data_IF_974312671519
#
_entry.id   IF_974312671519
#
_cell.length_a   1.000
_cell.length_b   1.000
_cell.length_c   1.000
_cell.angle_alpha   90.00
_cell.angle_beta   90.00
_cell.angle_gamma   90.00
#
_symmetry.space_group_name_H-M   'P 1'
#
loop_
_entity.id
_entity.type
_entity.pdbx_description
1 polymer ?
#
# COMPACT_ATOMS: atom_id res chain seq x y z
N UNK A 1 23.35 0.18 7.32
CA UNK A 1 22.42 0.14 8.24
C UNK A 1 22.33 0.67 9.80
N UNK A 2 21.03 0.85 10.31
CA UNK A 2 20.68 1.77 11.20
C UNK A 2 18.95 1.63 11.34
N UNK A 3 19.08 1.17 12.92
CA UNK A 3 18.26 0.40 13.73
C UNK A 3 17.21 1.52 14.39
N UNK A 4 16.41 1.67 14.08
CA UNK A 4 14.94 2.61 15.14
C UNK A 4 13.83 2.10 15.78
N UNK A 5 14.46 2.04 16.97
CA UNK A 5 13.56 2.10 17.70
C UNK A 5 12.91 2.76 18.99
N UNK A 6 12.45 2.23 20.14
CA UNK A 6 11.65 3.02 21.51
C UNK A 6 12.41 3.53 22.29
N UNK A 7 13.86 2.92 22.27
CA UNK A 7 14.72 3.63 22.95
C UNK A 7 15.94 4.54 21.99
N UNK A 8 15.35 5.04 21.08
CA UNK A 8 16.17 5.52 20.23
C UNK A 8 15.66 7.20 20.03
N UNK A 9 16.26 8.24 20.97
CA UNK A 9 15.84 9.63 21.13
C UNK A 9 15.10 10.08 20.07
N UNK A 10 14.25 10.80 20.32
CA UNK A 10 13.64 11.53 19.24
C UNK A 10 14.36 12.51 18.19
N UNK A 11 15.19 12.87 18.52
CA UNK A 11 15.95 13.68 17.53
C UNK A 11 17.12 13.04 16.48
N UNK A 12 17.43 11.53 17.43
CA UNK A 12 18.22 10.52 16.82
C UNK A 12 17.18 10.31 15.45
N UNK A 13 15.92 9.98 15.85
CA UNK A 13 14.65 9.46 14.71
C UNK A 13 15.02 10.46 13.76
N UNK A 14 14.58 11.40 14.14
CA UNK A 14 14.49 12.25 13.10
C UNK A 14 15.65 13.03 11.98
N UNK A 15 16.58 12.54 12.42
CA UNK A 15 17.87 12.83 11.84
C UNK A 15 18.32 11.48 11.25
N UNK A 16 18.09 10.55 11.45
CA UNK A 16 18.07 9.39 10.67
C UNK A 16 16.80 9.47 9.55
N UNK A 17 15.72 9.91 9.96
CA UNK A 17 14.68 9.92 9.03
C UNK A 17 14.87 10.94 7.64
N UNK A 18 15.80 12.13 7.79
CA UNK A 18 16.02 12.89 7.31
C UNK A 18 17.54 12.39 6.30
N UNK A 19 18.27 11.82 6.75
CA UNK A 19 19.49 10.86 6.27
C UNK A 19 18.92 10.05 4.81
N UNK A 20 18.17 9.01 5.69
CA UNK A 20 17.33 8.23 4.77
C UNK A 20 16.63 8.88 3.41
N UNK A 21 16.04 10.08 3.84
CA UNK A 21 15.29 10.56 2.49
C UNK A 21 16.18 11.59 1.46
N UNK A 22 17.66 11.33 1.62
CA UNK A 22 18.76 11.65 1.07
C UNK A 22 19.65 10.77 0.35
N UNK A 23 20.23 11.07 -0.87
CA UNK A 23 21.39 10.47 -1.39
C UNK A 23 22.49 9.67 -0.70
N UNK A 24 22.77 10.34 0.65
CA UNK A 24 23.33 9.76 1.69
C UNK A 24 22.84 8.39 2.88
N UNK A 25 24.31 7.49 3.57
CA UNK A 25 23.90 6.78 4.50
C UNK A 25 22.73 7.19 5.47
N UNK A 26 21.89 6.51 6.07
CA UNK A 26 21.78 5.02 5.66
C UNK A 26 21.45 4.30 4.41
N UNK A 27 21.90 3.36 3.89
CA UNK A 27 21.04 2.58 2.78
C UNK A 27 19.84 2.02 3.05
N UNK A 28 20.25 1.09 4.20
CA UNK A 28 18.71 0.27 5.00
C UNK A 28 18.27 0.49 6.26
N UNK A 29 17.39 1.56 6.42
CA UNK A 29 16.55 1.67 7.69
C UNK A 29 15.55 0.28 8.15
N UNK A 30 16.05 0.33 9.54
CA UNK A 30 15.02 -0.85 9.80
C UNK A 30 14.05 -0.03 10.83
N UNK A 31 12.90 0.48 11.08
CA UNK A 31 12.02 0.90 11.49
C UNK A 31 11.17 -0.35 12.38
N UNK A 32 11.01 -0.10 13.78
CA UNK A 32 9.99 -1.02 14.59
C UNK A 32 8.63 -0.02 14.72
N UNK A 33 8.06 -0.14 15.47
CA UNK A 33 6.40 -0.32 15.73
C UNK A 33 6.22 0.93 16.24
N UNK A 34 7.43 2.18 16.76
CA UNK A 34 7.84 3.32 17.18
C UNK A 34 7.82 4.51 15.82
N UNK A 35 8.04 3.73 14.64
CA UNK A 35 8.39 4.43 13.69
C UNK A 35 6.82 4.43 13.07
N UNK A 36 5.80 3.75 13.42
CA UNK A 36 5.15 3.43 12.55
C UNK A 36 3.97 4.54 12.05
N UNK A 37 3.80 5.56 12.78
CA UNK A 37 3.59 6.77 13.10
C UNK A 37 3.94 7.89 12.72
N UNK A 38 3.68 8.43 11.46
CA UNK A 38 3.94 10.14 11.38
C UNK A 38 5.35 10.07 10.57
N UNK A 39 5.53 9.13 10.02
CA UNK A 39 7.05 9.29 9.02
C UNK A 39 6.62 9.08 7.84
N UNK A 40 7.61 9.79 6.92
CA UNK A 40 7.43 9.80 5.50
C UNK A 40 8.78 9.66 4.87
N UNK A 41 8.99 8.57 4.19
CA UNK A 41 10.09 7.72 3.82
C UNK A 41 10.50 7.48 1.78
N UNK A 42 9.18 8.25 1.35
CA UNK A 42 9.00 8.26 -0.35
C UNK A 42 10.00 8.44 -0.71
N UNK A 43 10.97 9.99 -0.30
CA UNK A 43 11.65 10.47 -1.37
C UNK A 43 12.84 9.90 -1.93
N UNK A 44 13.71 9.10 -0.82
CA UNK A 44 14.69 7.98 -1.95
C UNK A 44 14.57 6.37 -1.67
N UNK A 45 13.46 6.05 -1.20
CA UNK A 45 13.03 4.78 -0.47
C UNK A 45 12.34 4.53 -1.95
N UNK A 46 12.67 3.22 -2.37
CA UNK A 46 12.09 2.38 -2.90
C UNK A 46 11.36 1.08 -3.27
N UNK A 47 12.63 0.60 -1.80
CA UNK A 47 12.81 -1.18 -1.59
C UNK A 47 11.70 -1.13 0.16
N UNK A 48 10.94 -2.02 -0.26
CA UNK A 48 9.98 -1.80 1.32
C UNK A 48 10.39 -3.48 1.88
N UNK A 49 10.76 -4.16 2.62
CA UNK A 49 10.24 -5.43 3.06
C UNK A 49 9.73 -4.91 4.67
N UNK A 50 8.55 -6.05 4.23
CA UNK A 50 7.69 -6.08 5.49
C UNK A 50 7.87 -7.18 6.69
N UNK A 51 8.86 -7.17 7.37
CA UNK A 51 9.54 -8.45 8.11
C UNK A 51 8.33 -9.26 9.27
N UNK A 52 7.27 -8.68 9.32
CA UNK A 52 6.01 -8.59 9.75
C UNK A 52 5.01 -8.80 8.87
N UNK A 53 3.95 -9.94 8.80
CA UNK A 53 2.91 -9.59 7.55
C UNK A 53 1.99 -8.86 9.38
N UNK A 54 0.71 -8.20 9.32
CA UNK A 54 -0.31 -7.52 9.57
C UNK A 54 -1.70 -8.31 9.41
N UNK A 55 -2.33 -8.83 10.50
CA UNK A 55 -3.67 -9.73 10.08
C UNK A 55 -4.93 -8.60 8.84
N UNK A 56 -4.45 -7.24 9.28
CA UNK A 56 -5.36 -6.33 8.53
C UNK A 56 -4.42 -5.99 7.29
N UNK A 57 -4.97 -6.10 5.98
CA UNK A 57 -4.78 -5.34 4.97
C UNK A 57 -4.36 -3.82 4.82
N UNK A 58 -5.38 -3.27 5.77
CA UNK A 58 -5.50 -1.89 5.25
C UNK A 58 -4.48 -1.22 6.73
N UNK A 59 -3.61 -1.79 7.46
CA UNK A 59 -2.33 -1.77 7.73
C UNK A 59 -1.02 -1.91 7.24
N UNK A 60 -1.12 -2.58 6.49
CA UNK A 60 -0.13 -3.21 5.55
C UNK A 60 -0.16 -2.07 4.29
N UNK A 61 -1.31 -1.97 3.65
CA UNK A 61 -1.20 -0.31 3.12
C UNK A 61 -0.85 1.06 3.67
N UNK A 62 -1.54 1.00 5.06
CA UNK A 62 -0.87 2.25 5.12
C UNK A 62 0.63 2.30 5.51
N UNK A 63 1.23 1.16 5.56
CA UNK A 63 2.69 1.15 6.05
C UNK A 63 3.54 1.44 4.49
N UNK A 64 2.80 0.52 3.60
CA UNK A 64 3.54 1.26 2.08
C UNK A 64 3.29 2.22 1.81
N UNK A 65 2.22 3.06 2.45
CA UNK A 65 1.81 4.59 1.81
C UNK A 65 3.02 5.47 2.62
N UNK A 66 3.67 5.01 3.73
CA UNK A 66 4.51 5.91 4.32
C UNK A 66 5.89 6.19 2.81
N UNK A 67 6.22 5.19 2.03
CA UNK A 67 6.84 5.19 0.72
C UNK A 67 6.46 5.77 -0.47
N UNK A 68 5.16 5.01 -0.71
CA UNK A 68 4.65 5.43 -1.72
C UNK A 68 3.57 6.45 -1.54
N UNK A 69 4.28 7.53 -2.06
CA UNK A 69 3.31 8.93 -1.61
C UNK A 69 4.10 9.38 -2.86
N UNK A 70 2.83 10.83 -3.57
CA UNK A 70 3.41 11.83 -4.56
C UNK A 70 4.15 12.79 -4.06
N UNK A 71 5.09 12.45 -5.16
CA UNK A 71 6.38 13.26 -5.17
C UNK A 71 7.94 12.21 -4.81
N UNK A 72 7.15 11.24 -4.36
CA UNK A 72 8.38 10.28 -4.79
C UNK A 72 9.48 10.48 -5.77
N UNK A 73 10.64 10.20 -5.71
CA UNK A 73 11.58 10.10 -6.68
C UNK A 73 11.80 8.89 -7.59
N UNK A 74 10.66 7.96 -7.44
CA UNK A 74 10.41 6.54 -8.03
C UNK A 74 9.50 7.16 -9.19
N UNK A 75 8.25 8.06 -8.69
CA UNK A 75 7.34 8.70 -9.64
C UNK A 75 7.99 9.57 -10.44
N UNK A 76 8.77 10.67 -10.22
CA UNK A 76 9.83 11.18 -10.94
C UNK A 76 10.42 10.58 -11.65
N UNK A 77 11.46 9.34 -11.49
CA UNK A 77 12.35 8.56 -12.48
C UNK A 77 11.14 7.44 -13.29
N UNK A 78 9.97 7.87 -13.29
CA UNK A 78 9.04 6.52 -13.90
C UNK A 78 9.59 4.94 -13.45
N UNK A 79 10.09 4.86 -12.01
CA UNK A 79 10.35 3.41 -11.42
C UNK A 79 9.36 2.95 -10.51
N UNK A 80 8.75 1.53 -10.13
CA UNK A 80 8.23 1.19 -9.25
C UNK A 80 8.57 1.15 -8.11
N UNK A 81 7.82 1.21 -7.26
CA UNK A 81 8.33 0.77 -5.65
C UNK A 81 8.35 -0.73 -5.36
N UNK A 82 9.03 -1.49 -5.05
CA UNK A 82 8.84 -3.04 -4.99
C UNK A 82 8.67 -3.33 -3.67
N UNK A 83 7.39 -4.24 -2.99
CA UNK A 83 7.67 -4.05 -1.66
C UNK A 83 7.82 -5.99 -1.88
N UNK A 84 8.38 -6.28 -0.44
CA UNK A 84 8.90 -7.50 -0.05
C UNK A 84 7.91 -8.21 0.81
N UNK A 85 7.53 -9.35 1.16
CA UNK A 85 6.51 -9.95 2.35
C UNK A 85 7.21 -11.33 2.30
N UNK A 86 8.56 -11.60 2.65
CA UNK A 86 8.87 -12.86 3.20
C UNK A 86 8.03 -13.06 4.32
N UNK A 87 7.63 -14.99 3.84
CA UNK A 87 7.51 -15.74 5.07
C UNK A 87 7.89 -16.93 4.35
N UNK A 88 7.70 -17.83 5.96
CA UNK A 88 8.54 -19.31 6.15
C UNK A 88 7.00 -20.53 5.68
N UNK A 89 7.88 -21.16 4.51
CA UNK A 89 6.84 -21.98 3.47
C UNK A 89 6.41 -23.05 4.61
N UNK A 90 5.16 -24.16 4.63
CA UNK A 90 5.17 -24.09 5.12
C UNK A 90 4.58 -24.98 6.82
N UNK A 91 4.41 -23.07 7.23
CA UNK A 91 4.23 -22.31 8.17
C UNK A 91 3.26 -21.80 8.69
N UNK A 92 2.71 -21.55 9.92
CA UNK A 92 1.34 -20.91 10.03
C UNK A 92 2.03 -19.46 9.45
N UNK A 93 3.21 -19.06 9.27
CA UNK A 93 3.53 -17.62 8.29
C UNK A 93 2.68 -17.70 7.09
N UNK A 94 3.08 -18.77 6.41
CA UNK A 94 2.33 -19.11 4.65
C UNK A 94 0.94 -18.91 4.90
N UNK A 95 -0.04 -19.80 6.08
CA UNK A 95 -1.41 -19.60 6.00
C UNK A 95 -1.91 -18.02 6.17
N UNK A 96 -1.38 -17.31 7.10
CA UNK A 96 -1.48 -15.85 7.63
C UNK A 96 -1.50 -15.20 6.09
N UNK A 97 0.34 -14.84 5.47
CA UNK A 97 0.31 -14.63 4.00
C UNK A 97 -1.12 -15.09 3.05
N UNK A 98 -1.01 -16.34 2.73
CA UNK A 98 -2.58 -16.28 2.00
C UNK A 98 -3.66 -15.65 2.53
N UNK A 99 -4.04 -15.28 4.04
CA UNK A 99 -5.62 -15.27 4.22
C UNK A 99 -5.52 -13.65 4.03
N UNK A 100 -4.13 -12.89 4.49
CA UNK A 100 -3.87 -11.51 3.94
C UNK A 100 -3.84 -11.10 2.56
N UNK A 101 -2.93 -11.92 1.95
CA UNK A 101 -2.58 -11.32 0.80
C UNK A 101 -4.17 -11.46 0.05
N UNK A 102 -4.94 -12.50 -0.16
CA UNK A 102 -6.44 -12.66 -0.28
C UNK A 102 -7.28 -11.65 -0.14
N UNK A 103 -7.21 -11.05 1.35
CA UNK A 103 -8.37 -10.11 1.90
C UNK A 103 -7.95 -8.45 1.59
N UNK A 104 -6.46 -8.44 0.54
CA UNK A 104 -5.77 -6.81 0.76
C UNK A 104 -6.61 -7.34 -0.66
N UNK A 105 -6.76 -8.19 -1.93
CA UNK A 105 -7.41 -8.39 -3.18
C UNK A 105 -8.70 -8.17 -3.22
N UNK A 106 -9.49 -8.40 -2.09
CA UNK A 106 -10.53 -8.41 -1.82
C UNK A 106 -11.15 -6.84 -1.55
N UNK A 107 -10.34 -6.19 -0.84
CA UNK A 107 -9.92 -4.65 -0.33
C UNK A 107 -9.85 -3.58 -1.20
N UNK A 108 -8.73 -4.16 -2.45
CA UNK A 108 -8.43 -3.61 -3.38
C UNK A 108 -9.41 -3.16 -4.04
N UNK A 109 -10.30 -4.36 -4.73
CA UNK A 109 -11.53 -3.91 -5.64
C UNK A 109 -12.89 -3.00 -5.08
N UNK A 110 -12.86 -3.32 -3.88
CA UNK A 110 -13.63 -2.40 -3.15
C UNK A 110 -13.63 -1.20 -3.51
N UNK A 111 -11.78 -0.56 -3.22
CA UNK A 111 -11.04 0.63 -3.61
C UNK A 111 -11.64 1.23 -5.04
N UNK A 112 -11.73 0.35 -5.58
CA UNK A 112 -11.82 0.39 -7.63
C UNK A 112 -10.68 0.03 -8.59
N UNK A 113 -9.87 -0.85 -7.69
CA UNK A 113 -8.71 -0.88 -8.71
C UNK A 113 -8.97 -1.85 -9.35
N UNK A 114 -8.25 -2.02 -10.78
CA UNK A 114 -8.78 -3.10 -11.45
C UNK A 114 -8.24 -4.01 -11.42
N UNK A 115 -9.37 -5.22 -11.24
CA UNK A 115 -8.92 -6.63 -10.92
C UNK A 115 -8.31 -6.97 -12.16
N UNK A 116 -7.00 -7.13 -12.12
CA UNK A 116 -6.29 -8.48 -13.25
C UNK A 116 -5.76 -9.83 -12.80
N UNK A 117 -6.77 -10.70 -13.74
CA UNK A 117 -6.56 -12.34 -13.27
C UNK A 117 -5.36 -12.31 -14.29
N UNK A 118 -4.29 -12.93 -13.64
CA UNK A 118 -2.92 -13.06 -13.88
C UNK A 118 -2.26 -14.91 -13.77
N UNK A 119 -2.56 -15.48 -14.78
CA UNK A 119 -2.50 -16.58 -14.38
C UNK A 119 -1.36 -17.24 -13.88
N UNK A 120 -0.61 -16.93 -13.57
CA UNK A 120 0.82 -17.28 -12.33
C UNK A 120 0.05 -17.31 -11.14
N UNK A 121 -0.94 -16.06 -10.88
CA UNK A 121 -1.51 -16.25 -9.03
C UNK A 121 -2.40 -17.41 -9.27
N UNK A 122 -2.67 -17.93 -10.34
CA UNK A 122 -3.62 -19.29 -9.82
C UNK A 122 -2.68 -20.53 -9.61
N UNK A 123 -1.70 -21.00 -9.94
CA UNK A 123 -1.33 -22.05 -9.97
C UNK A 123 -0.90 -22.45 -8.45
N UNK A 124 -0.69 -21.40 -7.83
CA UNK A 124 -0.56 -21.83 -6.30
C UNK A 124 -1.52 -21.65 -5.15
N UNK A 125 -2.16 -20.56 -5.70
CA UNK A 125 -3.78 -20.44 -4.44
C UNK A 125 -5.12 -21.51 -5.20
N UNK A 126 -4.67 -22.28 -5.99
CA UNK A 126 -5.69 -23.19 -6.30
C UNK A 126 -6.66 -23.93 -5.26
N UNK A 127 -6.33 -23.70 -3.64
CA UNK A 127 -7.12 -23.80 -2.54
C UNK A 127 -8.34 -22.67 -2.00
N UNK A 128 -8.17 -22.12 -2.78
CA UNK A 128 -9.59 -20.51 -2.51
C UNK A 128 -10.09 -19.93 -3.33
N UNK A 129 -11.45 -19.99 -3.33
CA UNK A 129 -13.00 -19.63 -4.16
C UNK A 129 -12.26 -18.14 -4.42
N UNK A 130 -12.03 -17.82 -6.03
CA UNK A 130 -11.52 -16.57 -6.43
C UNK A 130 -12.60 -15.83 -6.36
N UNK A 131 -12.47 -14.50 -6.24
CA UNK A 131 -13.75 -13.51 -6.79
C UNK A 131 -13.97 -14.08 -8.06
N UNK A 132 -15.96 -14.03 -8.27
CA UNK A 132 -16.07 -14.21 -9.26
C UNK A 132 -15.77 -12.75 -10.35
N UNK A 133 -15.67 -12.64 -11.30
CA UNK A 133 -14.98 -11.86 -12.62
C UNK A 133 -16.35 -10.94 -12.75
N UNK A 134 -17.45 -11.27 -12.38
CA UNK A 134 -18.78 -10.57 -12.20
C UNK A 134 -19.06 -9.68 -11.30
N UNK A 135 -18.74 -10.07 -10.39
CA UNK A 135 -18.75 -9.35 -8.84
C UNK A 135 -17.88 -8.59 -8.33
N UNK A 136 -16.63 -8.79 -9.38
CA UNK A 136 -15.03 -7.97 -8.74
C UNK A 136 -15.93 -6.11 -9.99
N UNK A 137 -16.30 -6.50 -11.51
CA UNK A 137 -16.79 -5.41 -12.26
C UNK A 137 -17.86 -4.88 -11.71
N UNK A 138 -18.92 -5.52 -10.69
CA UNK A 138 -19.83 -4.62 -9.88
C UNK A 138 -19.36 -3.70 -9.13
N UNK A 139 -18.55 -4.68 -8.33
CA UNK A 139 -18.04 -3.68 -6.80
C UNK A 139 -17.00 -2.53 -7.45
N UNK A 140 -16.09 -2.93 -8.49
CA UNK A 140 -14.95 -1.05 -8.61
C UNK A 140 -16.19 -0.08 -8.38
N UNK A 141 -15.71 0.60 -7.52
CA UNK A 141 -16.46 1.87 -7.54
C UNK A 141 -16.23 2.27 -8.76
N UNK A 142 -17.01 3.08 -9.45
CA UNK A 142 -16.73 4.10 -10.63
C UNK A 142 -16.48 5.55 -10.38
N UNK A 143 -15.33 6.02 -10.18
CA UNK A 143 -14.62 7.12 -10.02
C UNK A 143 -14.55 7.87 -11.47
N UNK A 144 -15.64 7.95 -12.21
CA UNK A 144 -15.73 8.92 -13.57
C UNK A 144 -16.85 10.45 -12.84
N UNK A 145 -15.25 10.73 -12.33
CA UNK A 145 -15.89 12.38 -11.99
C UNK A 145 -16.52 13.55 -13.05
N UNK A 146 -18.11 13.42 -13.16
CA UNK A 146 -18.70 14.52 -13.84
C UNK A 146 -17.70 15.13 -14.18
N UNK A 147 -16.82 15.40 -15.42
CA UNK A 147 -16.62 16.87 -15.74
C UNK A 147 -17.25 17.41 -16.51
N UNK A 148 -18.43 18.45 -16.45
CA UNK A 148 -18.40 19.80 -17.28
C UNK A 148 -20.54 19.26 -17.16
N UNK A 149 -21.20 20.39 -17.05
CA UNK A 149 -20.96 21.81 -16.85
C UNK A 149 -22.17 22.23 -16.06
N UNK A 150 -22.22 23.45 -16.13
CA UNK A 150 -23.64 24.70 -15.32
C UNK A 150 -24.17 24.91 -16.38
N UNK A 151 -25.33 25.90 -16.20
CA UNK A 151 -26.72 26.71 -16.70
C UNK A 151 -27.59 25.84 -17.10
N UNK A 152 -28.63 26.55 -16.73
CA UNK A 152 -29.12 27.81 -16.15
C UNK A 152 -30.69 27.54 -15.68
N UNK A 153 -30.98 28.07 -14.72
CA UNK A 153 -32.07 28.91 -14.81
C UNK A 153 -33.61 28.86 -14.54
N UNK A 154 -34.44 29.72 -13.96
CA UNK A 154 -35.41 29.37 -12.84
C UNK A 154 -36.98 29.44 -13.55
N UNK A 155 -37.71 28.79 -12.98
CA UNK A 155 -39.07 29.85 -12.88
C UNK A 155 -39.75 28.44 -12.01
N UNK A 156 -40.31 28.87 -10.99
CA UNK A 156 -41.81 29.64 -10.62
C UNK A 156 -43.01 28.61 -10.78
N UNK A 157 -43.73 28.13 -10.10
CA UNK A 157 -45.41 28.39 -9.84
C UNK A 157 -46.20 27.01 -9.39
N UNK A 158 -46.34 26.70 -8.03
CA UNK A 158 -47.65 26.32 -7.09
C UNK A 158 -48.56 25.11 -8.27
N UNK A 159 -48.95 24.45 -7.39
CA UNK A 159 -50.54 24.49 -6.69
C UNK A 159 -50.31 23.37 -6.17
#
# INVERSE_FOLDING_TARGET
MRLVNGATKQETRQRLMLTFNSPFFPEVLIASSVMAEGVDLHRFCRYVIHHDLCWNPSTLEQRTGRVDRIGAKVEQCGRPIHVYLPHLAETQDEKMYRVVMDRERWFSVVMGEQFKVDARTTENLAHRVPLPASLAQELAFRLEVALGGPMGGTDGVRS
#
